data_IF_470101666245
#
_entry.id   IF_470101666245
#
_cell.length_a   1.000
_cell.length_b   1.000
_cell.length_c   1.000
_cell.angle_alpha   90.00
_cell.angle_beta   90.00
_cell.angle_gamma   90.00
#
_symmetry.space_group_name_H-M   'P 1'
#
loop_
_entity.id
_entity.type
_entity.pdbx_description
1 polymer ?
#
# COMPACT_ATOMS: atom_id res chain seq x y z
N UNK A 1 6.21 14.72 -0.89
CA UNK A 1 5.40 13.53 -1.02
C UNK A 1 3.95 13.49 -0.86
N UNK A 2 3.58 13.12 -1.61
CA UNK A 2 1.71 13.06 -1.91
C UNK A 2 1.27 11.46 -1.57
N UNK A 3 0.06 11.71 -0.89
CA UNK A 3 -0.69 10.54 0.05
C UNK A 3 -1.97 10.61 -0.70
N UNK A 4 -2.56 9.54 -1.10
CA UNK A 4 -3.95 9.25 -1.58
C UNK A 4 -4.94 8.49 -0.09
N UNK A 5 -5.62 9.29 0.60
CA UNK A 5 -6.05 8.43 1.77
C UNK A 5 -7.74 7.34 1.03
N UNK A 6 -7.11 6.32 0.81
CA UNK A 6 -8.11 5.14 0.46
C UNK A 6 -9.08 4.46 1.60
N UNK A 7 -9.07 4.43 3.00
CA UNK A 7 -9.63 4.55 4.21
C UNK A 7 -9.60 4.89 5.30
N UNK A 8 -9.95 5.88 5.74
CA UNK A 8 -10.54 6.53 6.98
C UNK A 8 -11.61 6.13 7.97
N UNK A 9 -10.75 5.82 9.39
CA UNK A 9 -12.02 5.03 10.56
C UNK A 9 -10.80 5.16 11.18
N UNK A 10 -10.83 4.27 12.36
CA UNK A 10 -9.95 4.31 13.36
C UNK A 10 -8.54 4.70 12.98
N UNK A 11 -8.15 4.03 11.92
CA UNK A 11 -6.79 4.07 11.36
C UNK A 11 -6.87 4.75 10.09
N UNK A 12 -6.32 4.98 9.57
CA UNK A 12 -5.93 5.90 7.92
C UNK A 12 -5.35 4.26 7.36
N UNK A 13 -5.86 4.25 5.41
CA UNK A 13 -4.57 3.29 4.94
C UNK A 13 -4.69 4.36 3.41
N UNK A 14 -3.49 4.86 3.23
CA UNK A 14 -2.80 5.76 2.47
C UNK A 14 -2.10 5.31 1.37
N UNK A 15 -2.24 5.61 -0.30
CA UNK A 15 -1.30 5.07 -0.53
C UNK A 15 -0.30 6.04 -1.55
N UNK A 16 0.80 5.66 -1.85
CA UNK A 16 1.77 6.54 -1.82
C UNK A 16 1.27 7.34 -3.25
N UNK A 17 1.53 8.06 -3.68
CA UNK A 17 1.49 8.80 -5.02
C UNK A 17 2.55 9.79 -5.32
N UNK A 18 2.78 9.58 -6.76
CA UNK A 18 3.56 10.57 -7.36
C UNK A 18 5.24 10.67 -6.80
N UNK A 19 5.58 8.92 -6.55
CA UNK A 19 6.98 8.74 -6.43
C UNK A 19 7.30 7.97 -7.16
N UNK A 20 7.94 8.32 -7.82
CA UNK A 20 8.62 8.13 -8.81
C UNK A 20 8.12 8.27 -10.32
N UNK A 21 7.14 8.90 -10.30
CA UNK A 21 7.06 8.80 -11.52
C UNK A 21 6.38 8.00 -12.16
N UNK A 22 4.98 8.08 -12.25
CA UNK A 22 3.91 7.52 -13.43
C UNK A 22 4.55 8.01 -14.38
N UNK A 23 4.53 7.19 -15.60
CA UNK A 23 5.04 7.62 -16.59
C UNK A 23 4.30 8.77 -17.42
N UNK A 24 2.95 8.42 -17.35
CA UNK A 24 2.19 9.76 -17.63
C UNK A 24 2.38 11.26 -17.18
N UNK A 25 3.12 11.78 -15.65
CA UNK A 25 3.69 12.65 -15.18
C UNK A 25 2.51 13.19 -14.92
N UNK A 26 0.92 12.08 -14.47
CA UNK A 26 0.13 13.01 -14.08
C UNK A 26 0.14 13.11 -12.62
N UNK A 27 -0.38 14.38 -11.62
CA UNK A 27 -0.17 14.85 -10.17
C UNK A 27 -0.97 13.69 -9.66
N UNK A 28 -0.56 13.18 -8.63
CA UNK A 28 -1.54 11.56 -8.22
C UNK A 28 -1.82 10.75 -8.52
N UNK A 29 -0.78 10.56 -9.33
CA UNK A 29 -0.64 8.86 -9.51
C UNK A 29 0.28 7.98 -8.42
N UNK A 30 -0.39 6.83 -8.65
CA UNK A 30 -0.03 6.26 -7.25
C UNK A 30 0.50 4.64 -8.00
N UNK A 31 1.48 4.11 -7.88
CA UNK A 31 1.74 2.65 -8.52
C UNK A 31 1.23 1.85 -7.76
N UNK A 32 0.80 1.89 -6.57
CA UNK A 32 -0.19 0.47 -5.91
C UNK A 32 -1.88 0.57 -6.55
N UNK A 33 -2.25 2.14 -6.85
CA UNK A 33 -3.57 2.07 -7.20
C UNK A 33 -3.53 1.82 -9.07
N UNK A 34 -2.72 1.73 -9.85
CA UNK A 34 -2.58 1.30 -10.87
C UNK A 34 -2.28 -0.20 -10.96
N UNK A 35 -1.50 -0.85 -10.14
CA UNK A 35 -1.18 -2.30 -9.74
C UNK A 35 -3.20 -2.36 -9.75
N UNK A 36 -3.73 -2.19 -8.94
CA UNK A 36 -4.70 -2.75 -8.39
C UNK A 36 -6.35 -2.30 -9.16
N UNK A 37 -6.01 -1.35 -10.20
CA UNK A 37 -7.12 -0.63 -10.88
C UNK A 37 -6.78 -1.14 -12.48
N UNK A 38 -5.70 -2.00 -13.10
CA UNK A 38 -5.00 -2.61 -14.46
C UNK A 38 -6.00 -3.45 -15.14
N UNK A 39 -7.23 -4.14 -14.18
CA UNK A 39 -7.97 -4.26 -15.13
C UNK A 39 -8.29 -5.89 -15.70
N UNK A 40 -6.85 -6.43 -15.11
CA UNK A 40 -6.75 -7.49 -15.66
C UNK A 40 -8.00 -8.66 -15.02
N UNK A 41 -8.65 -8.87 -15.99
CA UNK A 41 -9.75 -10.25 -15.46
C UNK A 41 -9.21 -11.21 -14.70
N UNK A 42 -8.15 -11.92 -14.81
CA UNK A 42 -7.87 -12.71 -13.51
C UNK A 42 -7.50 -12.88 -12.48
N UNK A 43 -7.20 -10.81 -12.11
CA UNK A 43 -6.83 -11.00 -11.17
C UNK A 43 -8.25 -9.92 -10.16
N UNK A 44 -9.18 -9.50 -10.84
CA UNK A 44 -10.48 -8.71 -10.66
C UNK A 44 -10.51 -9.11 -9.43
N UNK A 45 -11.13 -10.00 -9.12
CA UNK A 45 -11.62 -10.11 -7.83
C UNK A 45 -10.67 -10.29 -6.36
N UNK A 46 -9.80 -10.66 -6.88
CA UNK A 46 -8.60 -10.25 -5.39
C UNK A 46 -7.97 -8.72 -5.28
N UNK A 47 -8.04 -7.95 -6.31
CA UNK A 47 -8.13 -6.63 -6.37
C UNK A 47 -9.42 -5.91 -5.63
N UNK A 48 -10.31 -6.44 -5.62
CA UNK A 48 -11.82 -6.09 -5.73
C UNK A 48 -11.14 -6.71 -3.64
N UNK A 49 -11.15 -7.92 -3.31
CA UNK A 49 -10.86 -8.22 -2.10
C UNK A 49 -9.72 -7.48 -1.37
N UNK A 50 -8.79 -7.37 -1.99
CA UNK A 50 -7.70 -6.33 -1.27
C UNK A 50 -8.20 -4.82 -0.58
N UNK A 51 -9.13 -4.27 -1.50
CA UNK A 51 -9.78 -2.67 -1.02
C UNK A 51 -10.68 -3.18 0.05
N UNK A 52 -11.19 -4.46 0.15
CA UNK A 52 -12.17 -4.70 1.35
C UNK A 52 -11.25 -5.18 2.35
N UNK A 53 -9.88 -5.59 2.50
CA UNK A 53 -8.86 -5.45 3.63
C UNK A 53 -8.26 -4.20 4.14
N UNK A 54 -8.22 -2.99 3.09
CA UNK A 54 -8.50 -1.64 3.23
C UNK A 54 -8.85 -1.19 4.62
N UNK A 55 -10.59 -1.59 4.05
CA UNK A 55 -11.62 -0.83 4.41
C UNK A 55 -11.43 -1.65 6.02
N UNK A 56 -10.98 -3.01 6.04
CA UNK A 56 -11.25 -3.28 7.31
C UNK A 56 -9.92 -3.25 8.01
N UNK A 57 -8.86 -2.92 7.54
CA UNK A 57 -7.80 -2.33 8.33
C UNK A 57 -8.22 -0.67 9.48
N UNK A 58 -8.85 -0.15 8.24
CA UNK A 58 -9.37 1.45 8.69
C UNK A 58 -10.23 1.36 9.49
N UNK A 59 -11.04 0.56 9.64
CA UNK A 59 -11.83 0.20 10.63
C UNK A 59 -11.45 -0.55 12.25
N UNK A 60 -10.75 -1.02 11.60
CA UNK A 60 -10.47 -1.91 13.52
C UNK A 60 -9.18 -2.28 13.29
N UNK A 61 -8.32 -1.72 12.65
CA UNK A 61 -6.94 -2.19 12.64
C UNK A 61 -6.30 -3.72 12.55
N UNK A 62 -4.93 -3.69 12.56
CA UNK A 62 -4.50 -4.85 12.61
C UNK A 62 -4.94 -6.31 13.26
N UNK A 63 -4.88 -6.02 14.53
CA UNK A 63 -5.55 -7.07 15.15
C UNK A 63 -6.45 -8.02 14.62
N UNK A 64 -7.55 -7.17 13.97
CA UNK A 64 -8.66 -7.78 13.27
C UNK A 64 -8.46 -8.28 11.75
N UNK A 65 -7.21 -8.27 11.74
CA UNK A 65 -6.88 -8.90 10.52
C UNK A 65 -6.35 -10.53 10.40
N UNK A 66 -6.50 -11.42 10.17
CA UNK A 66 -5.61 -13.23 10.70
C UNK A 66 -4.32 -12.55 9.86
N UNK A 67 -3.47 -13.59 10.01
CA UNK A 67 -1.88 -13.52 9.79
C UNK A 67 -2.07 -13.68 8.31
N UNK A 68 -2.80 -14.63 7.70
CA UNK A 68 -2.78 -15.48 6.44
C UNK A 68 -3.40 -14.17 5.32
N UNK A 69 -3.78 -13.06 5.70
CA UNK A 69 -4.28 -11.54 4.81
C UNK A 69 -2.78 -10.57 5.27
N UNK A 70 -2.55 -10.30 6.37
CA UNK A 70 -2.08 -9.55 6.61
C UNK A 70 -0.44 -9.57 7.71
N UNK A 71 0.77 -9.76 7.04
CA UNK A 71 1.84 -9.92 8.09
C UNK A 71 3.24 -9.38 8.37
N UNK A 72 3.85 -9.15 8.70
CA UNK A 72 5.05 -8.78 8.88
C UNK A 72 6.10 -9.22 6.97
N UNK A 73 6.32 -8.76 6.46
CA UNK A 73 7.57 -9.30 5.47
C UNK A 73 8.50 -9.02 5.82
N UNK A 74 8.69 -7.93 6.48
CA UNK A 74 10.58 -7.92 7.14
C UNK A 74 10.80 -7.01 8.26
N UNK A 75 10.61 -7.69 9.25
CA UNK A 75 11.08 -6.85 10.66
C UNK A 75 11.53 -6.14 10.80
N UNK A 76 12.91 -6.31 10.09
CA UNK A 76 14.42 -5.55 10.01
C UNK A 76 13.93 -4.13 9.34
N UNK A 77 12.74 -3.90 8.42
CA UNK A 77 12.78 -2.66 8.06
C UNK A 77 11.46 -2.44 7.94
N UNK A 78 11.27 -3.19 8.95
CA UNK A 78 9.41 -2.50 9.14
C UNK A 78 8.55 -2.80 7.89
N UNK A 79 8.71 -3.90 6.80
CA UNK A 79 8.05 -3.62 6.22
C UNK A 79 6.97 -4.76 6.07
N UNK A 80 5.13 -4.69 5.85
CA UNK A 80 4.38 -5.46 5.91
C UNK A 80 3.66 -5.62 4.98
N UNK A 81 2.86 -6.67 4.87
CA UNK A 81 1.91 -7.31 3.12
C UNK A 81 0.77 -7.21 3.44
N UNK A 82 -0.25 -6.85 2.71
CA UNK A 82 -1.32 -7.45 2.66
C UNK A 82 -1.46 -8.62 1.38
N UNK A 83 -2.28 -9.31 1.76
CA UNK A 83 -2.15 -10.98 0.88
C UNK A 83 -3.99 -10.88 0.42
N UNK A 84 -4.12 -11.18 -1.04
CA UNK A 84 -5.67 -11.48 -1.22
C UNK A 84 -5.13 -12.79 -2.64
N UNK A 85 -5.60 -13.53 -2.46
CA UNK A 85 -5.05 -14.62 -3.73
C UNK A 85 -3.80 -14.29 -3.91
N UNK A 86 -3.38 -14.41 -5.64
CA UNK A 86 -2.00 -14.26 -5.71
C UNK A 86 -1.48 -12.96 -5.72
N UNK A 87 -1.97 -11.98 -5.36
CA UNK A 87 -1.69 -10.40 -4.83
C UNK A 87 -1.21 -9.99 -3.41
N UNK A 88 -0.13 -9.45 -3.98
CA UNK A 88 0.73 -8.42 -2.85
C UNK A 88 0.72 -7.09 -2.29
N UNK A 89 0.65 -6.28 -1.45
CA UNK A 89 0.38 -5.33 -1.56
C UNK A 89 1.48 -4.67 -0.22
N UNK A 90 2.89 -4.07 -0.64
CA UNK A 90 3.58 -3.81 0.69
C UNK A 90 3.28 -2.62 1.34
N UNK A 91 3.92 -2.55 2.27
CA UNK A 91 3.55 -0.81 3.27
C UNK A 91 4.32 -1.13 4.48
N UNK A 92 3.76 0.01 4.89
CA UNK A 92 4.86 -0.03 6.46
C UNK A 92 3.57 0.68 7.05
N UNK A 93 3.79 0.48 9.33
CA UNK A 93 3.10 1.40 9.93
C UNK A 93 3.64 2.43 10.17
N UNK A 94 2.71 3.65 10.34
CA UNK A 94 3.45 4.79 10.44
C UNK A 94 2.42 5.86 11.98
N UNK A 95 3.68 5.46 13.30
CA UNK A 95 3.25 5.76 14.33
C UNK A 95 1.56 4.97 15.08
N UNK A 96 1.43 3.86 14.48
CA UNK A 96 0.50 2.85 14.40
C UNK A 96 -0.68 3.06 14.62
N UNK A 97 -1.07 4.40 13.79
CA UNK A 97 -2.34 5.08 13.33
C UNK A 97 -2.70 5.18 11.79
N UNK A 98 -1.45 4.67 10.87
CA UNK A 98 -1.72 4.92 9.94
C UNK A 98 -0.91 4.09 8.58
N UNK A 99 -1.45 3.57 8.26
CA UNK A 99 -0.44 2.21 7.09
C UNK A 99 -0.52 3.01 5.55
N UNK A 100 0.73 2.67 5.39
CA UNK A 100 1.24 3.63 3.88
C UNK A 100 1.16 2.84 3.07
N UNK A 101 0.79 2.20 1.91
CA UNK A 101 0.99 1.10 1.10
C UNK A 101 1.87 1.87 -0.29
N UNK A 102 2.78 1.18 -0.61
CA UNK A 102 4.07 1.29 -1.46
C UNK A 102 4.08 1.14 -2.45
N UNK A 103 3.98 -0.59 -2.94
CA UNK A 103 3.39 -1.08 -4.19
C UNK A 103 2.56 -2.23 -4.06
N UNK A 104 2.34 -3.15 -5.11
CA UNK A 104 2.08 -4.85 -5.67
C UNK A 104 2.45 -5.30 -6.20
N UNK A 105 2.07 -6.34 -6.17
CA UNK A 105 2.84 -7.47 -7.37
C UNK A 105 2.02 -8.48 -7.35
N UNK A 106 2.18 -9.32 -8.48
CA UNK A 106 1.62 -10.86 -8.24
C UNK A 106 2.78 -11.62 -7.81
N UNK A 107 2.04 -12.42 -6.92
CA UNK A 107 3.09 -13.64 -6.03
C UNK A 107 3.35 -14.82 -7.48
N UNK A 108 4.48 -15.39 -7.66
CA UNK A 108 4.10 -16.37 -8.75
C UNK A 108 4.99 -17.63 -7.92
N UNK A 109 5.97 -17.26 -7.59
CA UNK A 109 6.97 -18.70 -6.39
C UNK A 109 6.45 -18.34 -5.49
N UNK A 110 6.86 -19.67 -4.22
CA UNK A 110 7.20 -19.31 -2.71
C UNK A 110 8.31 -19.22 -2.39
N UNK A 111 9.23 -18.39 -2.87
CA UNK A 111 10.36 -17.65 -2.66
C UNK A 111 9.93 -16.33 -1.90
N UNK A 112 10.94 -16.01 -1.20
CA UNK A 112 10.57 -14.64 -0.73
C UNK A 112 11.22 -13.18 -1.87
N UNK A 113 10.10 -12.21 -2.17
CA UNK A 113 10.36 -11.31 -3.13
C UNK A 113 11.60 -10.66 -2.13
N UNK A 114 12.79 -10.27 -2.00
CA UNK A 114 13.96 -10.00 -1.63
C UNK A 114 13.72 -8.43 -2.14
N UNK A 115 13.91 -8.25 -3.46
CA UNK A 115 14.07 -7.17 -3.93
C UNK A 115 12.46 -6.40 -3.78
N UNK A 116 11.20 -7.06 -3.94
CA UNK A 116 9.90 -6.15 -3.40
C UNK A 116 10.19 -5.70 -2.32
N UNK A 117 10.31 -6.38 -1.32
CA UNK A 117 10.58 -5.51 0.05
C UNK A 117 11.83 -4.45 0.80
N UNK A 118 12.74 -4.41 -0.53
CA UNK A 118 14.17 -3.88 -0.53
C UNK A 118 13.53 -2.31 -1.02
N UNK A 119 12.72 -2.60 -2.40
CA UNK A 119 11.78 -1.45 -2.64
C UNK A 119 10.72 -0.96 -1.72
N UNK A 120 10.11 -1.27 -0.87
CA UNK A 120 9.33 -0.74 -0.32
C UNK A 120 10.15 -0.46 1.22
N UNK A 121 11.19 -0.84 1.44
CA UNK A 121 11.80 -0.10 2.59
C UNK A 121 12.82 1.23 2.01
N UNK A 122 12.77 1.27 1.22
CA UNK A 122 13.67 2.32 0.31
C UNK A 122 12.20 3.44 0.50
N UNK A 123 11.20 3.37 0.00
CA UNK A 123 9.88 4.04 -0.38
C UNK A 123 9.46 4.33 1.33
N UNK A 124 10.11 3.73 2.19
CA UNK A 124 9.80 3.96 3.56
C UNK A 124 10.82 5.02 3.59
N UNK A 125 12.29 5.02 3.26
CA UNK A 125 12.80 5.82 4.00
C UNK A 125 12.61 6.70 3.31
N UNK A 126 12.10 7.00 2.13
CA UNK A 126 11.87 8.55 1.37
C UNK A 126 10.69 9.29 2.01
N UNK A 127 9.39 8.50 2.64
CA UNK A 127 8.36 8.64 3.25
C UNK A 127 8.86 9.41 4.75
N UNK A 128 9.79 9.13 5.52
CA UNK A 128 9.94 9.12 6.54
C UNK A 128 11.31 10.84 6.46
N UNK A 129 11.61 10.82 5.64
CA UNK A 129 12.42 11.58 5.18
C UNK A 129 11.37 12.91 4.48
N UNK A 130 10.21 12.40 3.86
CA UNK A 130 9.59 13.96 3.54
C UNK A 130 8.31 14.21 5.16
N UNK A 131 8.42 13.37 5.56
CA UNK A 131 7.86 13.57 6.86
C UNK A 131 8.62 14.61 7.81
N UNK A 132 9.93 14.15 8.25
CA UNK A 132 10.62 15.11 8.78
C UNK A 132 10.62 16.08 8.32
N UNK A 133 10.67 16.46 6.44
CA UNK A 133 11.11 17.74 6.27
C UNK A 133 9.35 18.48 5.75
N UNK A 134 8.95 18.12 6.46
CA UNK A 134 7.09 18.57 6.21
C UNK A 134 6.53 19.20 5.32
N UNK A 135 7.09 17.82 4.34
CA UNK A 135 6.63 17.74 3.24
C UNK A 135 5.70 16.76 3.08
N UNK A 136 4.83 16.39 3.48
CA UNK A 136 3.85 15.19 2.75
C UNK A 136 2.55 16.16 3.01
N UNK A 137 1.57 16.04 1.82
CA UNK A 137 0.37 16.19 1.45
C UNK A 137 -0.54 14.88 1.18
N UNK A 138 -1.55 14.88 1.53
CA UNK A 138 -3.01 13.87 1.70
C UNK A 138 -4.24 14.69 0.92
N UNK A 139 -4.70 13.69 0.26
CA UNK A 139 -6.20 14.05 -0.02
C UNK A 139 -6.86 12.76 -0.42
N UNK A 140 -7.75 12.85 -0.13
CA UNK A 140 -8.62 11.62 -0.62
C UNK A 140 -9.24 10.82 -1.30
N UNK A 141 -8.82 10.07 -1.57
CA UNK A 141 -8.97 9.42 -2.95
C UNK A 141 -10.29 8.99 -3.82
N UNK A 142 -10.62 9.73 -4.75
CA UNK A 142 -12.16 9.52 -5.17
C UNK A 142 -11.75 8.70 -6.60
N UNK A 143 -12.70 7.40 -6.04
CA UNK A 143 -13.01 6.45 -6.96
C UNK A 143 -14.08 6.56 -7.91
N UNK A 144 -13.73 6.44 -9.48
CA UNK A 144 -14.76 6.64 -10.35
C UNK A 144 -15.77 7.82 -10.36
N UNK A 145 -14.85 9.06 -9.99
CA UNK A 145 -15.38 10.66 -10.14
C UNK A 145 -14.68 11.24 -11.23
#
# INVERSE_FOLDING_TARGET
>A
MHLLVLGRGRFEVVAMADVGLSASGASGASEVLEFLLSGDPNFASSARGMFALFQRYAAAGRQKLPTAVFHEADRASGVWQFIKGRLRVFCFIDDGAMVVLTHGMVKKTQKADRSEVEKAARLRSAYLAAKAAEAITKEDWSHGK
#
